data_IF_865142553758
#
_entry.id   IF_865142553758
#
_cell.length_a   1.000
_cell.length_b   1.000
_cell.length_c   1.000
_cell.angle_alpha   90.00
_cell.angle_beta   90.00
_cell.angle_gamma   90.00
#
_symmetry.space_group_name_H-M   'P 1'
#
loop_
_entity.id
_entity.type
_entity.pdbx_description
1 polymer ?
#
# COMPACT_ATOMS: atom_id res chain seq x y z
N UNK A 1 -20.93 -10.05 14.50
CA UNK A 1 -18.81 -9.60 14.51
C UNK A 1 -19.28 -8.70 15.97
N UNK A 2 -18.55 -8.25 16.68
CA UNK A 2 -17.74 -7.47 17.92
C UNK A 2 -17.01 -6.81 17.84
N UNK A 3 -16.97 -5.54 17.42
CA UNK A 3 -15.19 -4.78 17.47
C UNK A 3 -15.41 -4.32 18.52
N UNK A 4 -14.18 -4.00 19.11
CA UNK A 4 -13.67 -3.14 20.55
C UNK A 4 -12.62 -2.51 20.19
N UNK A 5 -12.78 -1.10 20.23
CA UNK A 5 -11.60 -0.21 20.16
C UNK A 5 -11.60 -0.12 21.56
N UNK A 6 -9.90 0.27 22.09
CA UNK A 6 -9.58 0.42 23.45
C UNK A 6 -8.30 1.56 23.25
N UNK A 7 -8.65 2.67 24.26
CA UNK A 7 -7.66 3.98 23.54
C UNK A 7 -7.10 3.78 25.22
N UNK A 8 -5.45 3.65 25.34
CA UNK A 8 -4.29 3.37 26.45
C UNK A 8 -3.66 4.13 25.88
N UNK A 9 -3.24 5.50 26.70
CA UNK A 9 -2.13 6.76 26.52
C UNK A 9 -0.72 5.95 27.15
N UNK A 10 -1.29 4.83 27.88
CA UNK A 10 0.02 4.53 28.14
C UNK A 10 0.63 3.37 27.96
N UNK A 11 -0.06 3.03 26.55
CA UNK A 11 0.80 2.00 25.53
C UNK A 11 1.67 2.61 25.02
N UNK A 12 3.60 1.89 24.72
CA UNK A 12 4.50 2.15 24.19
C UNK A 12 4.19 2.03 22.64
N UNK A 13 3.76 1.22 21.97
CA UNK A 13 3.40 0.54 20.65
C UNK A 13 2.04 0.23 20.75
N UNK A 14 1.28 0.21 19.64
CA UNK A 14 -0.09 -0.40 19.08
C UNK A 14 -0.03 -1.74 18.92
N UNK A 15 -0.88 -2.11 19.47
CA UNK A 15 -1.28 -3.98 19.62
C UNK A 15 -2.66 -4.28 19.16
N UNK A 16 -2.62 -5.40 18.47
CA UNK A 16 -3.62 -5.82 17.86
C UNK A 16 -3.81 -7.39 18.32
N UNK A 17 -4.69 -7.68 19.36
CA UNK A 17 -5.26 -8.87 19.75
C UNK A 17 -6.69 -9.32 19.01
N UNK A 18 -6.23 -10.37 18.48
CA UNK A 18 -7.09 -11.53 17.67
C UNK A 18 -8.22 -12.26 18.51
N UNK A 19 -8.89 -12.46 19.23
CA UNK A 19 -9.71 -13.61 20.30
C UNK A 19 -10.28 -14.02 19.39
N UNK A 20 -10.50 -15.32 19.13
CA UNK A 20 -11.38 -16.25 18.47
C UNK A 20 -11.15 -17.73 19.60
N UNK A 21 -12.39 -18.49 18.77
CA UNK A 21 -12.59 -20.06 19.82
C UNK A 21 -11.68 -20.79 18.21
N UNK A 22 -11.57 -20.69 17.35
CA UNK A 22 -10.81 -21.69 16.52
C UNK A 22 -10.17 -20.67 15.23
N UNK A 23 -9.31 -21.45 14.65
CA UNK A 23 -8.58 -20.70 13.86
C UNK A 23 -8.93 -21.09 12.37
N UNK A 24 -10.02 -20.21 12.11
CA UNK A 24 -10.78 -20.43 10.07
C UNK A 24 -10.02 -20.00 9.22
N UNK A 25 -10.26 -19.78 8.08
CA UNK A 25 -10.16 -19.23 6.90
C UNK A 25 -10.41 -17.94 6.76
N UNK A 26 -11.24 -17.78 7.29
CA UNK A 26 -11.96 -15.94 7.58
C UNK A 26 -10.88 -15.05 8.76
N UNK A 27 -10.72 -15.78 9.79
CA UNK A 27 -9.47 -15.65 10.51
C UNK A 27 -8.26 -15.24 10.16
N UNK A 28 -7.84 -16.21 9.45
CA UNK A 28 -6.46 -15.89 8.85
C UNK A 28 -6.40 -14.94 8.22
N UNK A 29 -7.59 -14.57 7.13
CA UNK A 29 -7.65 -13.77 6.03
C UNK A 29 -7.49 -12.12 6.60
N UNK A 30 -8.59 -11.87 8.10
CA UNK A 30 -7.89 -10.76 8.24
C UNK A 30 -6.89 -10.61 9.63
N UNK A 31 -6.04 -11.95 9.84
CA UNK A 31 -4.33 -11.53 10.15
C UNK A 31 -3.58 -10.92 9.23
N UNK A 32 -3.71 -11.54 8.37
CA UNK A 32 -3.31 -11.49 6.99
C UNK A 32 -3.86 -9.93 6.50
N UNK A 33 -4.75 -9.21 6.61
CA UNK A 33 -4.77 -8.06 6.29
C UNK A 33 -4.51 -6.90 7.23
N UNK A 34 -4.45 -7.42 8.30
CA UNK A 34 -3.59 -6.49 9.51
C UNK A 34 -2.51 -6.57 9.21
N UNK A 35 -1.76 -7.72 9.31
CA UNK A 35 0.11 -7.47 8.80
C UNK A 35 0.02 -6.66 7.47
N UNK A 36 -0.89 -7.07 6.59
CA UNK A 36 -0.59 -6.08 4.98
C UNK A 36 -0.61 -4.75 5.21
N UNK A 37 -1.80 -3.91 6.35
CA UNK A 37 -2.62 -3.20 6.53
C UNK A 37 -1.04 -2.32 7.77
N UNK A 38 -0.59 -2.67 8.64
CA UNK A 38 0.24 -2.51 9.47
C UNK A 38 1.92 -2.16 8.83
N UNK A 39 1.77 -3.02 8.29
CA UNK A 39 2.88 -3.04 7.84
C UNK A 39 3.57 -1.74 6.16
N UNK A 40 2.25 -1.70 5.55
CA UNK A 40 2.03 -0.99 4.57
C UNK A 40 3.16 -1.43 3.01
N UNK A 41 3.47 -2.48 3.61
CA UNK A 41 4.42 -3.19 2.46
C UNK A 41 3.82 -3.55 1.21
N UNK A 42 2.59 -2.95 0.17
CA UNK A 42 2.34 -2.89 -0.69
C UNK A 42 3.82 -1.82 -1.55
N UNK A 43 4.86 -2.96 -2.39
CA UNK A 43 6.04 -3.02 -3.01
C UNK A 43 5.54 -3.24 -3.85
N UNK A 44 5.72 -2.02 -4.62
CA UNK A 44 5.48 -2.00 -6.49
C UNK A 44 6.26 -2.53 -7.20
N UNK A 45 6.18 -3.13 -8.03
CA UNK A 45 7.34 -3.20 -9.49
C UNK A 45 7.62 -2.07 -10.56
N UNK A 46 8.69 -1.96 -10.25
CA UNK A 46 9.44 -0.91 -10.77
C UNK A 46 10.77 -1.25 -11.66
N UNK A 47 11.44 -0.60 -12.74
CA UNK A 47 11.93 -0.62 -14.06
C UNK A 47 13.08 -0.48 -14.16
N UNK A 48 14.38 -0.89 -14.09
CA UNK A 48 15.90 0.34 -14.49
C UNK A 48 16.30 -1.02 -15.34
N UNK A 49 15.90 -0.26 -16.45
CA UNK A 49 17.02 -1.32 -18.32
C UNK A 49 16.20 -2.67 -17.84
N UNK A 50 17.10 -3.44 -17.71
CA UNK A 50 16.42 -5.16 -17.25
C UNK A 50 16.09 -5.77 -16.30
N UNK A 51 16.27 -4.63 -15.36
CA UNK A 51 16.31 -5.21 -13.63
C UNK A 51 15.30 -4.81 -12.93
N UNK A 52 14.67 -5.75 -12.24
CA UNK A 52 12.84 -5.23 -11.26
C UNK A 52 13.19 -4.77 -10.02
N UNK A 53 12.90 -3.79 -10.33
CA UNK A 53 12.98 -3.22 -8.17
C UNK A 53 11.81 -2.93 -7.27
N UNK A 54 11.50 -3.23 -6.09
CA UNK A 54 10.34 -3.55 -5.61
C UNK A 54 10.41 -1.91 -4.26
N UNK A 55 9.74 -1.66 -4.75
CA UNK A 55 10.03 -0.12 -4.08
C UNK A 55 8.53 0.29 -3.55
N UNK A 56 8.74 0.89 -2.61
CA UNK A 56 7.29 1.26 -1.16
C UNK A 56 6.99 2.48 -2.37
N UNK A 57 5.49 3.06 -2.11
CA UNK A 57 5.12 4.08 -2.64
C UNK A 57 5.76 5.46 -1.57
N UNK A 58 6.00 5.33 0.01
CA UNK A 58 6.67 6.63 0.50
C UNK A 58 7.92 6.79 0.10
N UNK A 59 8.54 5.92 -0.44
CA UNK A 59 9.82 6.43 -1.81
C UNK A 59 9.55 7.37 -2.68
N UNK A 60 8.66 7.27 -3.32
CA UNK A 60 8.14 7.62 -4.68
C UNK A 60 7.68 9.23 -4.25
N UNK A 61 8.42 10.14 -4.43
CA UNK A 61 8.40 11.66 -4.28
C UNK A 61 7.25 12.07 -5.49
N UNK A 62 7.35 11.44 -6.71
CA UNK A 62 6.27 11.92 -7.79
C UNK A 62 6.81 11.09 -8.67
N UNK A 63 5.56 10.94 -9.88
CA UNK A 63 5.75 10.33 -11.11
C UNK A 63 5.54 11.31 -12.56
N UNK A 64 6.73 11.04 -13.13
CA UNK A 64 6.50 11.92 -14.49
C UNK A 64 6.25 11.07 -15.90
N UNK A 65 5.17 11.53 -16.55
CA UNK A 65 5.40 10.74 -17.87
C UNK A 65 6.27 11.52 -18.81
N UNK A 66 6.91 10.47 -19.72
CA UNK A 66 7.81 10.98 -20.77
C UNK A 66 6.97 10.09 -22.10
N UNK A 67 8.19 10.26 -22.82
CA UNK A 67 8.06 9.95 -24.70
C UNK A 67 8.27 7.59 -24.07
N UNK A 68 9.35 7.28 -23.23
CA UNK A 68 9.23 6.42 -23.21
C UNK A 68 8.15 5.46 -22.16
N UNK A 69 7.64 6.43 -21.44
CA UNK A 69 6.05 6.00 -20.33
C UNK A 69 6.48 6.48 -18.68
N UNK A 70 6.14 5.83 -17.84
CA UNK A 70 5.73 6.66 -16.99
C UNK A 70 7.51 6.09 -16.18
N UNK A 71 7.68 7.15 -15.40
CA UNK A 71 8.39 7.40 -14.15
C UNK A 71 8.27 7.52 -12.91
N UNK A 72 8.90 7.25 -12.41
CA UNK A 72 8.73 7.28 -10.62
C UNK A 72 10.43 7.63 -10.25
N UNK A 73 10.06 9.17 -9.97
CA UNK A 73 11.53 9.32 -9.37
C UNK A 73 10.91 9.50 -7.39
N UNK A 74 12.10 8.91 -7.41
CA UNK A 74 12.75 8.57 -5.81
C UNK A 74 13.92 9.87 -5.25
N UNK A 75 14.04 9.78 -3.98
CA UNK A 75 15.15 10.63 -3.53
C UNK A 75 16.61 10.28 -4.17
N UNK A 76 16.52 8.78 -4.44
CA UNK A 76 18.59 8.00 -5.15
C UNK A 76 18.02 8.37 -6.39
N UNK A 77 16.99 8.14 -6.91
CA UNK A 77 16.88 7.41 -8.47
C UNK A 77 15.42 7.68 -9.22
N UNK A 78 15.65 6.88 -10.47
CA UNK A 78 14.60 7.01 -11.23
C UNK A 78 14.21 5.58 -11.84
N UNK A 79 12.88 5.07 -11.74
CA UNK A 79 12.70 4.37 -12.29
C UNK A 79 11.22 4.07 -13.12
N UNK A 80 11.39 3.25 -14.30
CA UNK A 80 9.96 2.82 -15.37
C UNK A 80 9.16 2.38 -14.76
N UNK A 81 7.70 2.53 -14.66
CA UNK A 81 6.49 0.84 -14.25
C UNK A 81 5.68 1.38 -15.93
N UNK A 82 5.09 0.44 -15.44
CA UNK A 82 4.40 -0.32 -16.34
C UNK A 82 3.03 0.33 -15.92
N UNK A 83 2.86 0.63 -15.08
CA UNK A 83 1.73 1.06 -14.11
C UNK A 83 0.60 2.37 -15.00
N UNK A 84 -0.46 2.52 -15.24
CA UNK A 84 -0.84 3.52 -15.82
C UNK A 84 -1.41 4.93 -14.39
N UNK A 85 -1.13 5.72 -15.09
CA UNK A 85 -1.47 6.95 -14.18
C UNK A 85 -2.92 6.96 -14.77
N UNK A 86 -4.21 6.92 -13.66
CA UNK A 86 -5.19 7.72 -13.81
C UNK A 86 -5.75 8.72 -12.98
N UNK A 87 -6.23 10.14 -13.24
CA UNK A 87 -6.87 10.85 -12.46
C UNK A 87 -7.60 10.19 -12.00
N UNK A 88 -8.22 10.81 -10.89
CA UNK A 88 -9.22 10.56 -9.91
C UNK A 88 -9.45 12.30 -9.79
N UNK A 89 -10.87 12.24 -9.46
CA UNK A 89 -11.90 13.83 -9.41
C UNK A 89 -11.35 14.42 -8.30
N UNK A 90 -10.50 14.51 -7.62
CA UNK A 90 -9.97 15.17 -6.44
C UNK A 90 -8.14 15.54 -6.51
N UNK A 91 -7.95 15.86 -7.77
CA UNK A 91 -6.60 16.47 -8.49
C UNK A 91 -5.36 15.35 -8.03
N UNK A 92 -5.81 14.02 -7.25
CA UNK A 92 -5.00 13.22 -7.01
C UNK A 92 -4.41 12.10 -8.10
N UNK A 93 -3.94 11.98 -9.02
CA UNK A 93 -3.19 11.01 -10.26
C UNK A 93 -3.10 9.38 -9.17
N UNK A 94 -3.62 8.86 -9.34
CA UNK A 94 -3.40 7.20 -8.92
C UNK A 94 -3.30 6.29 -10.01
N UNK A 95 -2.34 5.80 -9.47
CA UNK A 95 -2.06 4.28 -10.57
C UNK A 95 -2.99 3.12 -10.49
N UNK A 96 -3.54 2.66 -11.45
CA UNK A 96 -4.50 1.97 -11.27
C UNK A 96 -4.09 0.57 -10.65
N UNK A 97 -2.63 -0.22 -9.94
CA UNK A 97 -2.30 -0.52 -9.23
C UNK A 97 -2.47 -0.02 -7.29
N UNK A 98 -2.98 0.65 -7.76
CA UNK A 98 -3.41 1.57 -6.04
C UNK A 98 -4.79 1.25 -6.37
N UNK A 99 -5.54 1.39 -7.16
CA UNK A 99 -7.05 0.79 -6.87
C UNK A 99 -7.48 -0.70 -6.47
N UNK A 100 -6.32 -1.26 -7.12
CA UNK A 100 -6.23 -3.22 -6.34
C UNK A 100 -6.11 -3.10 -4.96
N UNK A 101 -5.64 -1.90 -4.58
CA UNK A 101 -5.09 -2.17 -2.77
C UNK A 101 -6.06 -1.47 -1.74
N UNK A 102 -6.47 -0.33 -2.71
CA UNK A 102 -7.69 0.71 -2.07
C UNK A 102 -8.98 0.26 -2.06
N UNK A 103 -8.99 -0.41 -1.84
CA UNK A 103 -10.90 -0.80 -1.73
C UNK A 103 -10.53 -1.33 0.03
N UNK A 104 -10.67 -0.39 1.01
CA UNK A 104 -11.15 1.27 1.13
C UNK A 104 -10.05 2.07 1.95
N UNK A 105 -10.36 3.22 1.56
CA UNK A 105 -10.36 4.17 2.34
C UNK A 105 -11.13 4.61 3.34
N UNK A 106 -11.49 4.20 4.82
CA UNK A 106 -12.60 5.35 5.12
C UNK A 106 -12.68 6.90 5.16
N UNK A 107 -13.82 7.05 4.73
CA UNK A 107 -13.95 8.59 4.63
C UNK A 107 -14.53 8.67 3.21
#
# INVERSE_FOLDING_TARGET
>A
MKIRIELDEKLKEDEVLIRTSRLTDEIAEIQKTIVQTVNNFQKFTFYKGTTEYFLELRDILFFETDEEGICAHTVDDIYQTKYKLYESMNGKICCRAFLCGCQNPPF
#
